data_IF_564414682776
#
_entry.id   IF_564414682776
#
_cell.length_a   1.000
_cell.length_b   1.000
_cell.length_c   1.000
_cell.angle_alpha   90.00
_cell.angle_beta   90.00
_cell.angle_gamma   90.00
#
_symmetry.space_group_name_H-M   'P 1'
#
loop_
_entity.id
_entity.type
_entity.pdbx_description
1 polymer ?
#
# COMPACT_ATOMS: atom_id res chain seq x y z
N UNK A 1 4.11 21.46 -12.89
CA UNK A 1 4.05 22.74 -13.60
C UNK A 1 2.35 21.77 -13.59
N UNK A 2 1.47 22.66 -13.34
CA UNK A 2 -0.06 22.05 -13.45
C UNK A 2 -0.42 22.41 -14.71
N UNK A 3 -1.08 21.87 -15.56
CA UNK A 3 -1.84 22.09 -16.71
C UNK A 3 -2.93 22.05 -16.35
N UNK A 4 -3.88 23.60 -16.93
CA UNK A 4 -5.00 23.48 -16.31
C UNK A 4 -5.50 23.73 -15.25
N UNK A 5 -5.33 24.47 -14.47
CA UNK A 5 -5.74 25.15 -13.08
C UNK A 5 -7.07 25.29 -13.03
N UNK A 6 -8.06 24.64 -12.16
CA UNK A 6 -9.13 25.06 -11.69
C UNK A 6 -10.22 24.51 -13.14
N UNK A 7 -10.02 23.64 -13.54
CA UNK A 7 -10.60 22.73 -14.73
C UNK A 7 -11.12 21.38 -13.91
N UNK A 8 -12.39 20.99 -13.52
CA UNK A 8 -12.68 20.09 -12.62
C UNK A 8 -12.68 18.91 -13.69
N UNK A 9 -11.75 17.75 -13.48
CA UNK A 9 -11.82 16.39 -14.16
C UNK A 9 -13.22 15.76 -13.82
N UNK A 10 -13.93 15.59 -15.18
CA UNK A 10 -14.99 14.27 -15.35
C UNK A 10 -14.04 13.17 -15.23
N UNK A 11 -15.43 11.70 -15.13
CA UNK A 11 -14.79 10.70 -15.76
C UNK A 11 -14.13 10.25 -16.84
N UNK A 12 -14.22 10.84 -17.75
CA UNK A 12 -13.75 10.84 -18.91
C UNK A 12 -11.94 11.02 -19.47
N UNK A 13 -11.96 12.28 -18.67
CA UNK A 13 -10.52 12.22 -18.59
C UNK A 13 -9.85 11.62 -17.55
N UNK A 14 -10.48 10.14 -17.10
CA UNK A 14 -9.69 9.69 -15.85
C UNK A 14 -8.85 8.83 -16.92
N UNK A 15 -9.25 8.30 -18.05
CA UNK A 15 -8.62 7.32 -19.15
C UNK A 15 -7.23 8.00 -19.97
N UNK A 16 -7.49 9.17 -20.63
CA UNK A 16 -6.29 9.38 -20.47
C UNK A 16 -5.21 10.54 -20.06
N UNK A 17 -5.50 10.95 -18.69
CA UNK A 17 -4.41 10.85 -17.54
C UNK A 17 -3.80 9.98 -16.77
N UNK A 18 -4.70 8.45 -16.86
CA UNK A 18 -3.78 7.38 -16.42
C UNK A 18 -3.63 6.82 -17.33
N UNK A 19 -3.48 6.94 -18.57
CA UNK A 19 -2.45 6.56 -19.93
C UNK A 19 -1.54 7.24 -19.87
N UNK A 20 -1.33 8.13 -18.91
CA UNK A 20 0.39 8.73 -19.35
C UNK A 20 1.20 8.25 -17.85
N UNK A 21 0.17 8.48 -16.97
CA UNK A 21 0.58 8.20 -15.64
C UNK A 21 1.04 6.54 -15.21
N UNK A 22 0.10 5.96 -15.44
CA UNK A 22 0.17 4.34 -15.49
C UNK A 22 1.69 3.77 -15.30
N UNK A 23 1.89 3.91 -16.83
CA UNK A 23 3.27 3.19 -17.07
C UNK A 23 4.27 3.99 -16.61
N UNK A 24 4.53 5.15 -16.16
CA UNK A 24 5.68 5.92 -14.99
C UNK A 24 5.63 5.94 -13.83
N UNK A 25 4.10 5.17 -13.59
CA UNK A 25 4.10 4.78 -11.94
C UNK A 25 4.43 3.23 -11.76
N UNK A 26 4.22 2.44 -12.38
CA UNK A 26 3.93 0.77 -12.80
C UNK A 26 5.24 0.13 -13.54
N UNK A 27 6.62 0.81 -12.84
CA UNK A 27 7.61 0.59 -12.87
C UNK A 27 8.17 -0.78 -12.00
N UNK A 28 9.02 -1.84 -12.55
CA UNK A 28 9.86 -2.66 -11.25
C UNK A 28 10.26 -1.85 -10.41
N UNK A 29 11.10 -0.94 -10.37
CA UNK A 29 11.69 0.06 -9.67
C UNK A 29 10.76 0.59 -8.05
N UNK A 30 9.51 1.39 -9.18
CA UNK A 30 8.37 1.77 -8.00
C UNK A 30 7.47 0.50 -7.20
N UNK A 31 7.61 -0.69 -7.84
CA UNK A 31 6.83 -1.67 -7.22
C UNK A 31 7.83 -1.67 -6.26
N UNK A 32 9.13 -2.69 -6.70
CA UNK A 32 9.77 -3.32 -5.45
C UNK A 32 10.38 -2.07 -4.39
N UNK A 33 10.10 -0.75 -4.75
CA UNK A 33 10.47 -0.13 -3.90
C UNK A 33 9.05 -0.35 -2.68
N UNK A 34 7.82 -0.33 -3.28
CA UNK A 34 6.76 -0.28 -2.15
C UNK A 34 6.45 -1.94 -1.36
N UNK A 35 7.03 -2.71 -2.17
CA UNK A 35 7.25 -4.06 -1.09
C UNK A 35 8.35 -3.93 -0.05
N UNK A 36 9.80 -3.05 -0.52
CA UNK A 36 10.66 -3.01 0.66
C UNK A 36 10.19 -2.21 1.57
N UNK A 37 9.43 -1.36 1.60
CA UNK A 37 8.57 -0.35 2.61
C UNK A 37 7.79 -1.45 3.37
N UNK A 38 7.13 -2.26 2.87
CA UNK A 38 5.91 -3.32 3.71
C UNK A 38 6.73 -4.32 4.16
N UNK A 39 8.16 -4.62 4.27
CA UNK A 39 9.30 -6.03 4.30
C UNK A 39 8.65 -7.47 3.81
N UNK A 40 7.98 -7.52 2.28
CA UNK A 40 7.82 -8.06 1.49
C UNK A 40 8.91 -8.59 0.41
N UNK A 41 10.11 -7.67 -0.11
CA UNK A 41 10.75 -7.70 -1.10
C UNK A 41 11.80 -6.55 -0.57
N UNK A 42 13.17 -6.89 -0.53
CA UNK A 42 13.85 -8.36 0.12
C UNK A 42 13.11 -8.37 1.56
N UNK A 43 12.61 -10.18 1.81
CA UNK A 43 11.39 -10.21 3.11
C UNK A 43 12.53 -9.28 4.31
N UNK A 44 12.05 -8.72 4.99
CA UNK A 44 12.59 -8.14 6.43
C UNK A 44 11.34 -8.32 7.03
N UNK A 45 10.80 -9.34 7.88
CA UNK A 45 10.01 -9.18 8.89
C UNK A 45 9.96 -7.82 10.25
N UNK A 46 11.40 -8.03 10.50
CA UNK A 46 11.83 -6.92 11.12
C UNK A 46 11.13 -5.34 10.84
N UNK A 47 10.60 -5.05 9.95
CA UNK A 47 10.53 -3.63 9.40
C UNK A 47 9.48 -2.84 10.09
N UNK A 48 8.32 -3.20 10.71
CA UNK A 48 7.69 -3.02 11.72
C UNK A 48 7.74 -3.62 13.72
N UNK A 49 7.71 -2.32 14.01
CA UNK A 49 7.97 -2.23 15.66
C UNK A 49 6.61 -2.90 16.30
N UNK A 50 6.90 -3.33 17.51
CA UNK A 50 5.70 -3.95 18.42
C UNK A 50 4.76 -2.91 18.50
N UNK A 51 5.07 -1.51 18.70
CA UNK A 51 4.16 -0.93 18.87
C UNK A 51 3.73 0.03 17.88
N UNK A 52 3.51 -0.35 16.74
CA UNK A 52 3.02 -0.24 15.13
C UNK A 52 1.58 -1.41 14.75
N UNK A 53 2.01 -2.20 15.70
CA UNK A 53 0.87 -3.37 15.82
C UNK A 53 0.14 -3.24 17.10
N UNK A 54 0.13 -2.01 17.68
CA UNK A 54 -0.78 -1.57 18.89
C UNK A 54 -2.33 -1.50 18.59
N UNK A 55 -2.72 -1.21 17.36
CA UNK A 55 -3.76 -0.77 16.66
C UNK A 55 -4.63 -2.29 16.37
N UNK A 56 -3.81 -3.19 16.45
CA UNK A 56 -4.82 -4.46 16.01
C UNK A 56 -4.91 -5.36 17.30
N UNK A 57 -4.58 -4.86 19.01
CA UNK A 57 -5.04 -5.28 19.17
C UNK A 57 -6.34 -5.69 20.04
N UNK A 58 -7.18 -4.70 19.47
CA UNK A 58 -9.10 -4.52 19.39
C UNK A 58 -9.29 -5.66 18.65
N UNK A 59 -8.04 -6.35 18.10
CA UNK A 59 -8.88 -7.22 16.98
C UNK A 59 -8.28 -8.93 17.80
N UNK A 60 -7.57 -9.09 18.07
CA UNK A 60 -6.75 -10.10 18.69
C UNK A 60 -8.27 -11.10 19.70
N UNK A 61 -8.03 -11.98 18.93
CA UNK A 61 -8.87 -13.30 19.50
C UNK A 61 -7.84 -14.26 20.28
N UNK A 62 -8.80 -14.86 21.43
CA UNK A 62 -8.02 -16.07 21.50
C UNK A 62 -7.42 -17.19 20.75
N UNK A 63 -6.12 -18.32 20.17
CA UNK A 63 -6.25 -19.13 19.84
C UNK A 63 -7.19 -20.38 19.89
N UNK A 64 -8.54 -20.81 19.15
CA UNK A 64 -9.43 -21.63 19.44
C UNK A 64 -9.18 -23.01 20.33
N UNK A 65 -7.89 -23.30 19.60
CA UNK A 65 -7.52 -24.45 20.40
C UNK A 65 -6.86 -24.33 21.56
N UNK A 66 -6.60 -23.08 22.23
CA UNK A 66 -5.74 -23.12 23.25
C UNK A 66 -6.75 -24.19 24.82
N UNK A 67 -7.71 -24.81 24.56
CA UNK A 67 -8.65 -25.38 25.78
C UNK A 67 -9.07 -26.94 25.43
N UNK A 68 -7.85 -27.50 24.40
CA UNK A 68 -8.31 -28.81 24.33
C UNK A 68 -7.64 -29.79 24.51
N UNK A 69 -6.94 -29.08 25.39
CA UNK A 69 -5.38 -30.44 25.85
C UNK A 69 -5.64 -30.59 26.91
#
# INVERSE_FOLDING_TARGET
MLNHPGRTISIHDVGGLLGDAYPKAFTPCNITSGFRVAGIYPFNPDVFGEDEFLPSAATDRPDPNIGER
#
